data_IF_042663598926
#
_entry.id   IF_042663598926
#
_cell.length_a   1.000
_cell.length_b   1.000
_cell.length_c   1.000
_cell.angle_alpha   90.00
_cell.angle_beta   90.00
_cell.angle_gamma   90.00
#
_symmetry.space_group_name_H-M   'P 1'
#
loop_
_entity.id
_entity.type
_entity.pdbx_description
1 polymer ?
#
# COMPACT_ATOMS: atom_id res chain seq x y z
N UNK A 1 3.80 -23.71 11.59
CA UNK A 1 4.96 -22.37 11.85
C UNK A 1 3.78 -21.22 11.63
N UNK A 2 3.01 -20.79 12.51
CA UNK A 2 1.70 -19.85 12.22
C UNK A 2 1.73 -18.91 13.40
N UNK A 3 2.97 -18.78 14.16
CA UNK A 3 2.97 -17.42 15.37
C UNK A 3 3.62 -15.70 15.40
N UNK A 4 4.92 -16.34 14.42
CA UNK A 4 5.95 -15.42 14.38
C UNK A 4 5.70 -14.29 13.47
N UNK A 5 5.21 -13.94 12.62
CA UNK A 5 4.67 -12.71 11.74
C UNK A 5 4.15 -11.69 12.43
N UNK A 6 2.72 -12.27 13.10
CA UNK A 6 1.47 -11.71 13.33
C UNK A 6 2.20 -10.55 14.74
N UNK A 7 3.52 -10.67 15.58
CA UNK A 7 3.85 -10.10 16.42
C UNK A 7 4.81 -9.27 16.03
N UNK A 8 5.56 -9.12 14.79
CA UNK A 8 6.34 -8.03 14.72
C UNK A 8 6.33 -7.04 14.76
N UNK A 9 7.04 -6.00 15.55
CA UNK A 9 6.87 -5.07 15.42
C UNK A 9 6.90 -3.67 14.56
N UNK A 10 6.84 -2.37 14.65
CA UNK A 10 7.15 -1.92 13.08
C UNK A 10 8.19 -1.48 13.18
N UNK A 11 9.22 -1.59 14.12
CA UNK A 11 11.17 -1.38 14.41
C UNK A 11 11.50 -2.58 13.52
N UNK A 12 10.87 -3.49 13.58
CA UNK A 12 11.13 -4.81 13.08
C UNK A 12 11.39 -4.89 11.56
N UNK A 13 10.41 -4.35 11.07
CA UNK A 13 9.89 -4.41 9.72
C UNK A 13 10.85 -3.41 8.62
N UNK A 14 10.97 -1.96 10.02
CA UNK A 14 11.65 -0.88 9.62
C UNK A 14 13.33 -1.43 9.35
N UNK A 15 13.28 -2.37 9.96
CA UNK A 15 15.41 -3.21 10.06
C UNK A 15 15.33 -4.29 9.15
N UNK A 16 13.77 -4.91 8.83
CA UNK A 16 14.21 -6.04 7.88
C UNK A 16 14.99 -6.40 6.92
N UNK A 17 15.39 -6.59 6.42
CA UNK A 17 15.97 -7.12 4.88
C UNK A 17 15.09 -7.55 3.95
N UNK A 18 15.68 -7.15 2.40
CA UNK A 18 14.88 -7.55 1.11
C UNK A 18 14.15 -8.59 1.30
N UNK A 19 14.77 -9.88 1.37
CA UNK A 19 14.47 -11.32 1.66
C UNK A 19 13.88 -11.65 2.75
N UNK A 20 13.82 -10.69 3.58
CA UNK A 20 13.19 -11.13 4.90
C UNK A 20 11.45 -10.89 4.37
N UNK A 21 11.63 -9.23 3.96
CA UNK A 21 10.45 -8.60 3.64
C UNK A 21 9.52 -9.76 2.51
N UNK A 22 10.71 -10.37 1.35
CA UNK A 22 10.01 -10.69 0.72
C UNK A 22 9.11 -11.98 0.95
N UNK A 23 9.87 -12.82 2.09
CA UNK A 23 9.56 -14.09 2.64
C UNK A 23 8.44 -13.92 3.45
N UNK A 24 7.94 -12.45 4.02
CA UNK A 24 6.85 -12.01 4.85
C UNK A 24 5.53 -12.20 3.88
N UNK A 25 5.80 -11.27 2.97
CA UNK A 25 4.68 -10.76 2.04
C UNK A 25 4.43 -12.44 1.27
N UNK A 26 4.93 -13.22 1.05
CA UNK A 26 5.12 -14.42 0.62
C UNK A 26 4.43 -15.60 1.58
N UNK A 27 4.40 -15.25 3.02
CA UNK A 27 3.88 -16.13 4.50
C UNK A 27 2.40 -15.17 4.33
N UNK A 28 1.96 -13.79 3.85
CA UNK A 28 0.74 -13.59 4.46
C UNK A 28 -0.26 -13.89 4.11
N UNK A 29 -1.49 -13.37 4.56
CA UNK A 29 -2.58 -13.84 4.58
C UNK A 29 -3.75 -13.12 4.14
N UNK A 30 -4.63 -14.18 3.27
CA UNK A 30 -5.51 -13.38 2.43
C UNK A 30 -6.34 -12.37 3.10
N UNK A 31 -6.91 -11.26 2.28
CA UNK A 31 -7.70 -10.10 2.49
C UNK A 31 -8.96 -10.01 1.87
N UNK A 32 -10.66 -9.10 2.21
CA UNK A 32 -11.10 -9.43 1.32
C UNK A 32 -11.05 -7.81 1.31
N UNK A 33 -11.34 -7.15 -0.67
CA UNK A 33 -11.31 -5.92 -0.39
C UNK A 33 -12.11 -4.77 0.50
N UNK A 34 -13.35 -5.81 0.83
CA UNK A 34 -14.20 -5.11 1.52
C UNK A 34 -13.84 -4.35 3.30
N UNK A 35 -12.91 -5.43 3.37
CA UNK A 35 -12.12 -4.79 4.79
C UNK A 35 -11.38 -3.89 5.08
N UNK A 36 -11.01 -3.36 3.93
CA UNK A 36 -9.93 -1.91 3.42
C UNK A 36 -11.49 -0.88 3.54
N UNK A 37 -12.45 -1.16 3.08
CA UNK A 37 -13.47 -0.14 3.05
C UNK A 37 -13.70 1.10 4.01
N UNK A 38 -13.20 2.10 3.51
CA UNK A 38 -13.98 3.01 4.57
C UNK A 38 -12.92 4.17 5.66
N UNK A 39 -11.62 2.92 5.25
CA UNK A 39 -10.44 3.20 5.91
C UNK A 39 -9.20 4.14 5.51
N UNK A 40 -8.91 5.19 6.35
CA UNK A 40 -7.65 5.68 5.45
C UNK A 40 -6.14 4.48 6.17
N UNK A 41 -5.28 3.97 5.69
CA UNK A 41 -4.17 3.63 5.73
C UNK A 41 -2.83 4.72 6.12
N UNK A 42 -2.08 4.26 7.19
CA UNK A 42 -0.69 5.57 7.14
C UNK A 42 0.17 4.06 6.78
N UNK A 43 0.87 4.55 5.86
CA UNK A 43 1.93 4.12 4.80
C UNK A 43 3.01 4.13 5.41
N UNK A 44 4.03 3.57 5.48
CA UNK A 44 5.41 3.52 5.85
C UNK A 44 6.41 2.52 4.90
N UNK A 45 7.42 3.70 4.08
CA UNK A 45 8.13 2.84 2.69
C UNK A 45 9.19 1.75 3.80
N UNK A 46 9.51 0.52 3.16
CA UNK A 46 10.55 -0.25 3.94
C UNK A 46 11.71 -0.43 2.66
N UNK A 47 12.47 -1.05 3.12
CA UNK A 47 13.79 -1.50 2.70
C UNK A 47 14.34 -0.10 2.18
N UNK A 48 13.88 0.61 1.72
CA UNK A 48 14.96 1.71 1.01
C UNK A 48 16.87 1.89 1.74
N UNK A 49 17.33 1.98 0.86
CA UNK A 49 19.02 1.96 0.85
C UNK A 49 18.95 3.53 1.77
N UNK A 50 20.19 3.46 2.72
CA UNK A 50 20.35 4.29 3.65
C UNK A 50 20.34 5.66 3.53
N UNK A 51 21.12 6.11 1.87
CA UNK A 51 21.54 7.37 1.04
C UNK A 51 20.16 7.63 1.07
N UNK A 52 19.11 7.00 0.28
CA UNK A 52 17.97 7.37 -0.40
C UNK A 52 17.21 8.06 1.03
N UNK A 53 17.27 9.29 0.86
CA UNK A 53 17.27 10.55 1.66
C UNK A 53 15.54 10.18 2.01
N UNK A 54 15.69 9.80 3.66
CA UNK A 54 14.58 9.32 4.27
C UNK A 54 13.99 9.79 4.82
N UNK A 55 13.09 11.43 4.43
CA UNK A 55 12.67 12.52 4.81
C UNK A 55 11.54 12.34 4.04
N UNK A 56 11.47 12.51 3.17
CA UNK A 56 10.79 12.60 1.60
C UNK A 56 9.51 11.70 1.37
N UNK A 57 9.88 10.25 1.79
CA UNK A 57 8.88 9.44 1.17
C UNK A 57 8.66 8.00 2.08
N UNK A 58 8.92 8.58 3.23
CA UNK A 58 8.71 7.65 4.76
C UNK A 58 7.31 7.39 5.20
N UNK A 59 6.79 8.53 5.06
CA UNK A 59 5.30 8.20 5.25
C UNK A 59 4.44 8.74 4.09
N UNK A 60 3.33 8.20 4.28
CA UNK A 60 2.24 8.68 2.98
C UNK A 60 0.57 8.06 3.81
N UNK A 61 -0.25 8.39 3.16
CA UNK A 61 -1.24 8.02 3.54
C UNK A 61 -2.46 7.06 2.36
N UNK A 62 -3.15 6.29 2.69
CA UNK A 62 -3.67 5.42 0.99
C UNK A 62 -5.04 5.88 1.76
N UNK A 63 -6.30 6.05 0.99
CA UNK A 63 -7.73 6.04 1.33
C UNK A 63 -8.22 4.74 0.48
N UNK A 64 -9.38 4.04 1.15
CA UNK A 64 -10.14 3.03 0.58
C UNK A 64 -11.40 3.39 0.75
N UNK A 65 -12.18 3.18 0.17
CA UNK A 65 -13.64 3.40 -0.55
C UNK A 65 -14.55 2.32 -1.31
N UNK A 66 -15.41 1.61 -0.75
CA UNK A 66 -16.09 0.97 -1.90
C UNK A 66 -17.10 2.15 -2.57
N UNK A 67 -17.09 1.68 -3.82
CA UNK A 67 -18.26 2.37 -4.79
C UNK A 67 -19.10 1.56 -5.91
N UNK A 68 -19.58 1.45 -6.68
CA UNK A 68 -20.49 0.55 -7.93
C UNK A 68 -19.54 -0.70 -7.89
N UNK A 69 -18.49 -0.49 -8.48
CA UNK A 69 -17.74 -1.35 -9.27
C UNK A 69 -16.72 -2.45 -8.23
N UNK A 70 -16.81 -1.83 -6.81
CA UNK A 70 -16.00 -2.62 -5.93
C UNK A 70 -15.06 -1.41 -5.05
N UNK A 71 -13.93 -1.98 -4.65
CA UNK A 71 -13.12 -0.84 -4.09
C UNK A 71 -12.01 -0.39 -4.56
N UNK A 72 -11.96 1.29 -4.66
CA UNK A 72 -10.87 1.84 -4.91
C UNK A 72 -10.55 2.42 -3.73
N UNK A 73 -9.39 3.37 -4.39
CA UNK A 73 -8.67 4.39 -3.30
C UNK A 73 -7.33 4.73 -3.83
N UNK A 74 -6.65 5.90 -3.02
CA UNK A 74 -5.93 6.94 -3.69
C UNK A 74 -4.56 7.13 -2.85
N UNK A 75 -3.57 7.66 -3.20
CA UNK A 75 -2.79 8.05 -1.95
C UNK A 75 -3.15 9.33 -1.83
N UNK A 76 -2.70 9.97 -0.40
CA UNK A 76 -2.95 11.42 0.17
C UNK A 76 -1.68 11.76 0.48
N UNK A 77 -1.33 12.75 0.21
CA UNK A 77 0.46 13.45 -0.16
C UNK A 77 0.21 13.87 1.68
N UNK A 78 0.65 13.65 2.62
CA UNK A 78 1.09 14.22 4.25
C UNK A 78 2.23 14.75 4.15
N UNK A 79 1.87 15.71 5.73
CA UNK A 79 3.24 16.21 6.22
C UNK A 79 4.18 15.01 6.90
N UNK A 80 5.57 15.00 6.37
CA UNK A 80 6.24 13.69 7.17
C UNK A 80 6.55 14.25 8.49
N UNK A 81 7.32 13.21 9.28
CA UNK A 81 7.54 13.52 10.48
C UNK A 81 6.62 13.35 11.99
N UNK A 82 5.21 13.37 10.88
CA UNK A 82 4.53 14.14 12.56
C UNK A 82 3.62 12.77 13.14
N UNK A 83 3.73 13.04 14.60
CA UNK A 83 2.95 11.80 14.84
C UNK A 83 1.65 10.94 14.51
N UNK A 84 0.39 12.48 13.99
CA UNK A 84 -0.71 12.26 13.15
C UNK A 84 -0.11 12.23 11.89
N UNK A 85 -1.20 11.33 10.93
CA UNK A 85 -1.37 11.94 9.50
C UNK A 85 -2.40 13.33 9.58
N UNK A 86 -1.39 14.22 9.00
CA UNK A 86 -2.12 15.56 8.49
C UNK A 86 -1.89 15.70 6.83
N UNK A 87 -3.10 15.92 6.26
CA UNK A 87 -2.61 15.84 4.84
C UNK A 87 -2.04 17.14 4.19
N UNK A 88 -1.48 17.51 3.12
CA UNK A 88 -1.00 18.44 2.86
C UNK A 88 -2.19 18.79 1.54
N UNK A 89 -2.35 20.36 1.97
CA UNK A 89 -3.41 20.88 0.93
C UNK A 89 -3.08 21.39 -0.09
N UNK A 90 -3.74 21.55 -1.24
CA UNK A 90 -4.10 22.58 -2.43
C UNK A 90 -5.39 23.51 -2.60
N UNK A 91 -5.27 24.46 -2.84
CA UNK A 91 -6.59 25.25 -2.99
C UNK A 91 -7.70 24.69 -1.70
N UNK A 92 -7.05 24.19 -0.33
CA UNK A 92 -7.95 23.59 0.85
C UNK A 92 -8.42 22.17 1.04
N UNK A 93 -8.20 21.65 -0.23
CA UNK A 93 -8.52 20.04 -0.54
C UNK A 93 -7.13 19.21 -0.38
N UNK A 94 -7.34 18.30 0.31
CA UNK A 94 -5.68 17.60 0.39
C UNK A 94 -5.55 17.08 -0.58
N UNK A 95 -3.81 17.02 -1.37
CA UNK A 95 -3.49 16.78 -2.44
C UNK A 95 -3.54 14.76 -2.25
N UNK A 96 -4.72 14.61 -3.61
CA UNK A 96 -4.35 12.79 -3.85
C UNK A 96 -3.88 12.84 -4.98
N UNK A 97 -3.62 11.33 -5.10
CA UNK A 97 -1.95 11.09 -6.48
C UNK A 97 -2.54 9.19 -6.82
N UNK A 98 -2.60 8.98 -8.09
CA UNK A 98 -2.24 7.92 -7.45
C UNK A 98 -3.47 6.46 -7.28
N UNK A 99 -4.45 7.33 -7.98
CA UNK A 99 -5.37 6.21 -7.94
C UNK A 99 -6.01 4.74 -8.14
N UNK A 100 -6.45 3.80 -7.43
CA UNK A 100 -6.48 2.44 -8.10
C UNK A 100 -7.76 1.84 -7.97
N UNK A 101 -7.82 0.48 -8.38
CA UNK A 101 -8.45 -0.44 -8.32
C UNK A 101 -7.94 -1.23 -6.66
N UNK A 102 -8.52 -1.61 -6.20
CA UNK A 102 -8.38 -2.89 -5.29
C UNK A 102 -9.08 -4.43 -5.94
N UNK A 103 -7.73 -5.07 -6.55
CA UNK A 103 -8.50 -6.62 -7.23
C UNK A 103 -7.75 -7.44 -6.91
N UNK A 104 -8.31 -8.90 -7.07
CA UNK A 104 -7.74 -9.90 -6.46
C UNK A 104 -6.63 -10.42 -7.63
N UNK A 105 -5.08 -10.60 -6.55
CA UNK A 105 -4.14 -10.78 -7.15
C UNK A 105 -3.82 -11.63 -7.85
N UNK A 106 -3.28 -11.49 -9.29
CA UNK A 106 -3.43 -13.26 -9.90
C UNK A 106 -1.73 -13.51 -10.41
N UNK A 107 -1.34 -14.33 -10.42
CA UNK A 107 0.20 -15.10 -11.10
C UNK A 107 0.85 -15.80 -10.25
N UNK A 108 1.71 -16.57 -10.62
CA UNK A 108 2.59 -17.73 -9.96
C UNK A 108 3.23 -17.03 -8.45
N UNK A 109 4.11 -16.19 -8.93
CA UNK A 109 5.12 -15.12 -8.20
C UNK A 109 4.16 -14.10 -6.90
N UNK A 110 2.98 -14.22 -7.27
CA UNK A 110 2.41 -13.94 -6.00
C UNK A 110 1.94 -13.99 -4.86
N UNK A 111 1.78 -13.60 -3.75
CA UNK A 111 1.33 -14.86 -2.76
C UNK A 111 -0.39 -14.74 -2.79
N UNK A 112 -0.58 -16.20 -2.04
CA UNK A 112 -1.99 -16.57 -2.63
C UNK A 112 -2.98 -15.56 -2.29
N UNK A 113 -3.87 -15.33 -2.57
CA UNK A 113 -4.92 -15.04 -2.12
C UNK A 113 -4.68 -13.54 -1.49
N UNK A 114 -3.70 -12.82 -1.98
CA UNK A 114 -3.35 -11.07 -1.93
C UNK A 114 -4.35 -10.53 -2.63
N UNK A 115 -4.47 -9.66 -2.59
CA UNK A 115 -4.86 -8.39 -3.07
C UNK A 115 -4.13 -7.31 -3.92
N UNK A 116 -4.49 -6.50 -4.78
CA UNK A 116 -3.42 -5.64 -5.81
C UNK A 116 -4.25 -4.73 -5.77
N UNK A 117 -3.78 -3.85 -5.42
CA UNK A 117 -3.77 -2.33 -5.88
C UNK A 117 -2.96 -1.78 -7.49
N UNK A 118 -4.36 -1.91 -8.15
CA UNK A 118 -3.84 -1.70 -9.62
C UNK A 118 -4.09 -0.04 -10.28
N UNK A 119 -2.75 0.77 -10.08
CA UNK A 119 -3.56 2.11 -10.74
C UNK A 119 -3.28 2.00 -11.88
N UNK A 120 -3.36 1.16 -12.73
CA UNK A 120 -3.59 1.23 -14.90
C UNK A 120 -5.51 0.73 -14.49
N UNK A 121 -5.85 0.96 -13.43
CA UNK A 121 -7.55 0.74 -13.03
C UNK A 121 -8.10 1.85 -12.32
N UNK A 122 -6.93 2.57 -11.97
CA UNK A 122 -7.19 4.08 -11.27
C UNK A 122 -7.93 4.81 -12.25
N UNK A 123 -8.01 6.19 -12.08
CA UNK A 123 -8.91 7.22 -12.87
C UNK A 123 -7.55 8.24 -13.00
N UNK A 124 -6.72 7.58 -13.10
CA UNK A 124 -5.27 8.47 -13.85
C UNK A 124 -4.80 8.77 -14.81
N UNK A 125 -4.43 9.86 -14.93
CA UNK A 125 -4.04 10.62 -16.54
C UNK A 125 -3.17 9.24 -17.47
N UNK A 126 -3.75 9.07 -18.42
CA UNK A 126 -3.01 8.30 -19.41
C UNK A 126 -2.03 8.18 -19.90
N UNK A 127 -0.85 8.89 -19.62
CA UNK A 127 0.54 9.28 -19.29
C UNK A 127 1.18 9.08 -17.98
N UNK A 128 0.36 9.18 -16.98
CA UNK A 128 1.11 8.80 -15.50
C UNK A 128 1.73 7.85 -15.05
N UNK A 129 2.77 8.12 -15.49
CA UNK A 129 3.81 6.29 -15.18
C UNK A 129 3.38 5.90 -14.19
N UNK A 130 2.38 6.19 -12.76
CA UNK A 130 1.98 5.28 -11.49
C UNK A 130 0.96 4.43 -12.57
N UNK A 131 0.00 4.69 -13.48
CA UNK A 131 -0.82 3.44 -14.33
C UNK A 131 -0.09 2.59 -14.32
N UNK A 132 1.20 2.28 -14.57
CA UNK A 132 2.09 0.95 -14.69
C UNK A 132 2.45 0.63 -13.39
N UNK A 133 2.30 0.79 -11.94
CA UNK A 133 2.45 0.59 -10.63
C UNK A 133 1.59 -0.65 -10.66
N UNK A 134 1.98 -2.07 -9.65
CA UNK A 134 0.82 -2.89 -8.93
C UNK A 134 1.83 -3.29 -7.62
N UNK A 135 0.91 -3.23 -6.59
CA UNK A 135 1.18 -3.54 -5.45
C UNK A 135 -0.11 -4.75 -4.82
N UNK A 136 1.53 -6.03 -4.41
CA UNK A 136 0.39 -6.69 -4.28
C UNK A 136 0.64 -6.53 -2.84
N UNK A 137 -0.67 -6.55 -1.90
CA UNK A 137 -1.08 -6.42 -0.67
C UNK A 137 -1.58 -7.66 0.33
N UNK A 138 -0.93 -8.18 1.66
CA UNK A 138 -1.48 -9.15 2.08
C UNK A 138 -1.82 -8.31 3.80
N UNK A 139 -2.37 -8.88 5.04
CA UNK A 139 -2.56 -9.15 5.59
C UNK A 139 -1.51 -9.76 6.64
N UNK A 140 -0.66 -9.02 7.76
CA UNK A 140 0.44 -9.66 8.50
C UNK A 140 -0.61 -10.47 9.39
N UNK A 141 -1.37 -10.25 9.98
CA UNK A 141 -2.20 -11.49 10.91
C UNK A 141 -3.53 -11.85 10.00
N UNK A 142 -3.60 -13.16 10.02
CA UNK A 142 -4.85 -13.96 9.77
C UNK A 142 -6.23 -13.31 10.16
N UNK A 143 -7.34 -12.39 9.08
CA UNK A 143 -8.70 -11.86 9.70
C UNK A 143 -7.98 -10.79 10.04
N UNK A 144 -7.44 -9.98 10.31
CA UNK A 144 -6.85 -8.33 10.42
C UNK A 144 -6.33 -7.59 9.46
N UNK A 145 -7.13 -7.18 9.25
CA UNK A 145 -6.77 -5.83 8.53
C UNK A 145 -6.18 -4.76 8.71
N UNK A 146 -5.53 -4.77 9.61
CA UNK A 146 -5.09 -3.52 10.49
C UNK A 146 -3.93 -3.17 10.15
N UNK A 147 -2.76 -4.09 10.19
CA UNK A 147 -1.53 -4.21 9.36
C UNK A 147 -1.29 -4.97 8.25
N UNK A 148 -1.05 -4.32 7.03
CA UNK A 148 -0.73 -5.10 5.55
C UNK A 148 0.63 -4.80 5.46
N UNK A 149 1.51 -5.66 4.75
CA UNK A 149 2.38 -5.80 4.06
C UNK A 149 2.23 -5.06 1.98
N UNK A 150 2.80 -4.68 2.05
CA UNK A 150 2.81 -4.51 -0.09
C UNK A 150 4.33 -4.06 -0.40
N UNK A 151 4.28 -4.29 -1.39
CA UNK A 151 5.09 -4.12 -2.13
C UNK A 151 5.18 -3.83 -3.58
N UNK A 152 6.05 -2.70 -4.21
CA UNK A 152 5.37 -2.17 -5.99
C UNK A 152 6.42 -2.97 -6.81
N UNK A 153 5.92 -3.18 -8.03
CA UNK A 153 6.31 -3.91 -8.73
C UNK A 153 5.60 -2.95 -10.83
N UNK A 154 6.49 -2.59 -11.50
CA UNK A 154 5.86 -1.80 -12.80
C UNK A 154 5.79 -3.23 -13.23
N UNK A 155 4.41 -2.84 -14.04
CA UNK A 155 4.18 -3.07 -15.17
C UNK A 155 3.84 -3.15 -16.85
N UNK A 156 4.77 -2.93 -17.77
CA UNK A 156 5.44 -2.25 -18.48
C UNK A 156 5.17 -3.53 -19.81
N UNK A 157 4.28 -3.88 -20.45
CA UNK A 157 4.41 -4.42 -22.03
C UNK A 157 4.15 -5.73 -21.65
N UNK A 158 3.30 -6.00 -20.69
CA UNK A 158 3.21 -7.25 -20.18
C UNK A 158 4.79 -8.02 -19.33
N UNK A 159 5.59 -7.02 -19.24
CA UNK A 159 6.58 -7.56 -18.36
C UNK A 159 6.39 -6.73 -16.79
N UNK A 160 6.92 -7.77 -16.22
CA UNK A 160 7.01 -7.23 -14.56
C UNK A 160 8.27 -6.81 -13.87
N UNK A 161 8.39 -5.67 -13.41
CA UNK A 161 9.92 -5.17 -13.31
C UNK A 161 9.79 -5.04 -11.40
N UNK A 162 10.20 -6.12 -11.22
CA UNK A 162 10.10 -6.04 -9.51
C UNK A 162 11.11 -4.84 -8.79
N UNK A 163 10.47 -3.98 -8.26
CA UNK A 163 11.44 -3.09 -7.41
C UNK A 163 11.85 -2.93 -6.24
N UNK A 164 12.55 -2.52 -5.06
CA UNK A 164 12.90 -2.65 -4.03
C UNK A 164 12.17 -2.00 -3.14
N UNK A 165 10.84 -1.39 -3.62
CA UNK A 165 10.18 -0.69 -2.85
C UNK A 165 8.73 -1.72 -2.39
N UNK A 166 9.20 -2.22 -0.78
CA UNK A 166 8.27 -2.48 -0.36
C UNK A 166 7.25 -1.52 0.98
N UNK A 167 6.24 -1.22 1.66
CA UNK A 167 5.91 -0.65 2.85
C UNK A 167 4.72 -1.50 3.07
N UNK A 168 4.91 -1.13 4.70
CA UNK A 168 3.92 -1.06 5.86
C UNK A 168 2.55 -0.79 5.76
N UNK A 169 0.93 -0.91 5.54
CA UNK A 169 0.24 0.25 5.98
C UNK A 169 -0.36 -0.35 7.10
N UNK A 170 -0.56 1.05 8.32
CA UNK A 170 -1.17 0.66 9.39
C UNK A 170 -2.38 1.27 9.28
N UNK A 171 -3.75 1.05 9.90
CA UNK A 171 -4.99 1.44 9.65
C UNK A 171 -4.87 2.24 10.75
N UNK A 172 -6.02 3.66 10.08
CA UNK A 172 -5.51 4.68 10.78
C UNK A 172 -7.05 5.30 11.30
N UNK A 173 -7.34 6.65 10.47
CA UNK A 173 -8.30 7.04 10.73
C UNK A 173 -9.48 6.95 9.34
N UNK A 174 -11.02 6.61 9.76
CA UNK A 174 -11.86 6.48 8.60
C UNK A 174 -11.69 7.95 7.59
N UNK A 175 -12.03 7.46 6.52
CA UNK A 175 -12.05 8.40 5.23
C UNK A 175 -12.52 9.48 5.03
N UNK A 176 -12.26 10.77 5.38
CA UNK A 176 -12.99 11.85 5.71
C UNK A 176 -12.92 12.76 4.47
N UNK A 177 -12.00 12.35 3.30
CA UNK A 177 -12.13 13.36 2.27
C UNK A 177 -12.57 12.06 0.67
N UNK A 178 -13.08 12.44 -0.39
CA UNK A 178 -13.61 11.82 -1.17
C UNK A 178 -13.08 12.53 -2.14
N UNK A 179 -11.96 12.13 -3.24
CA UNK A 179 -11.88 13.19 -4.30
C UNK A 179 -12.54 13.25 -5.64
N UNK A 180 -13.16 14.12 -6.22
CA UNK A 180 -14.01 14.57 -7.23
C UNK A 180 -13.96 13.86 -8.30
#
# INVERSE_FOLDING_TARGET
MSAAVSTRERADLLSASRSELRALLQAGHPLSADELAGWTYRGTSLGLPGWVDRLAWKTFAKAFLADEQGVRGWNVRVEQDRAELTPQLRRGAPITFGHFRVVPAAGPDLPRGALLLDYGQGANARLDPLSCVRDPLVALAPGDPTRLLGWSYLSLGGLRLGTPSYFLLERAEPVSYVPS
#
